data_IF_790633959372
#
_entry.id   IF_790633959372
#
_cell.length_a   1.000
_cell.length_b   1.000
_cell.length_c   1.000
_cell.angle_alpha   90.00
_cell.angle_beta   90.00
_cell.angle_gamma   90.00
#
_symmetry.space_group_name_H-M   'P 1'
#
loop_
_entity.id
_entity.type
_entity.pdbx_description
1 polymer ?
#
# COMPACT_ATOMS: atom_id res chain seq x y z
N UNK A 1 -17.59 -17.63 19.48
CA UNK A 1 -18.00 -16.36 20.14
C UNK A 1 -16.74 -15.88 20.50
N UNK A 2 -16.33 -14.22 20.32
CA UNK A 2 -15.02 -13.83 20.40
C UNK A 2 -15.28 -12.85 21.97
N UNK A 3 -14.10 -13.40 22.61
CA UNK A 3 -14.39 -12.94 24.04
C UNK A 3 -13.28 -11.42 24.43
N UNK A 4 -12.73 -11.54 23.94
CA UNK A 4 -11.19 -10.62 24.30
C UNK A 4 -10.67 -11.45 22.92
N UNK A 5 -9.21 -10.91 23.54
CA UNK A 5 -8.08 -10.97 23.02
C UNK A 5 -6.57 -11.90 23.56
N UNK A 6 -6.09 -12.52 23.32
CA UNK A 6 -4.31 -12.80 23.62
C UNK A 6 -3.54 -11.94 22.52
N UNK A 7 -2.61 -11.65 23.38
CA UNK A 7 -1.45 -10.74 22.63
C UNK A 7 -0.13 -10.79 23.63
N UNK A 8 0.79 -10.06 22.95
CA UNK A 8 2.17 -9.97 23.68
C UNK A 8 2.34 -8.63 23.66
N UNK A 9 2.74 -7.85 24.74
CA UNK A 9 3.26 -6.86 25.25
C UNK A 9 4.68 -6.63 24.08
N UNK A 10 4.92 -5.25 24.31
CA UNK A 10 6.62 -5.21 23.56
C UNK A 10 7.33 -5.72 24.39
N UNK A 11 7.27 -6.02 25.65
CA UNK A 11 7.96 -7.01 26.33
C UNK A 11 8.54 -7.96 26.33
N UNK A 12 7.70 -8.27 25.38
CA UNK A 12 7.70 -10.20 24.87
C UNK A 12 6.64 -10.82 26.11
N UNK A 13 5.79 -10.47 27.03
CA UNK A 13 4.86 -11.16 27.91
C UNK A 13 3.69 -11.36 27.23
N UNK A 14 3.00 -12.38 27.42
CA UNK A 14 1.57 -12.30 27.00
C UNK A 14 0.71 -12.54 27.74
N UNK A 15 -0.11 -12.12 27.48
CA UNK A 15 -1.82 -11.73 28.33
C UNK A 15 -2.92 -11.92 27.59
N UNK A 16 -3.75 -11.37 28.42
CA UNK A 16 -4.89 -11.82 27.64
C UNK A 16 -6.21 -10.96 28.18
N UNK A 17 -7.18 -9.87 27.50
CA UNK A 17 -7.70 -8.92 27.89
C UNK A 17 -9.23 -9.31 27.15
N UNK A 18 -10.29 -9.14 28.00
CA UNK A 18 -11.55 -9.82 27.59
C UNK A 18 -12.10 -8.33 28.12
N UNK A 19 -13.42 -8.49 26.71
CA UNK A 19 -14.24 -7.21 26.50
C UNK A 19 -15.77 -7.76 26.03
N UNK A 20 -16.72 -7.56 26.23
CA UNK A 20 -18.16 -7.14 25.59
C UNK A 20 -18.16 -7.51 23.99
N UNK A 21 -17.43 -6.52 23.71
CA UNK A 21 -16.62 -6.22 22.11
C UNK A 21 -15.08 -6.11 22.03
N UNK A 22 -15.23 -6.84 20.47
CA UNK A 22 -13.74 -6.51 20.21
C UNK A 22 -13.58 -6.37 18.84
N UNK A 23 -13.16 -5.23 18.33
CA UNK A 23 -13.20 -4.81 17.34
C UNK A 23 -11.06 -4.66 16.57
N UNK A 24 -11.58 -5.41 15.73
CA UNK A 24 -10.52 -6.10 14.60
C UNK A 24 -10.31 -5.20 13.68
N UNK A 25 -8.66 -4.08 13.62
CA UNK A 25 -8.46 -3.14 13.25
C UNK A 25 -6.90 -3.01 12.76
N UNK A 26 -6.72 -4.68 12.04
CA UNK A 26 -4.89 -5.02 11.69
C UNK A 26 -4.75 -4.90 10.38
N UNK A 27 -5.67 -3.97 9.79
CA UNK A 27 -5.34 -3.54 8.56
C UNK A 27 -5.31 -4.91 7.09
N UNK A 28 -4.92 -4.49 6.21
CA UNK A 28 -5.54 -5.20 4.80
C UNK A 28 -4.45 -6.79 4.90
N UNK A 29 -3.48 -6.83 5.23
CA UNK A 29 -2.83 -8.17 5.82
C UNK A 29 -3.54 -8.91 6.91
N UNK A 30 -4.53 -8.35 7.60
CA UNK A 30 -5.25 -9.10 8.63
C UNK A 30 -5.27 -10.75 9.14
N UNK A 31 -4.76 -11.00 10.15
CA UNK A 31 -4.43 -12.63 10.71
C UNK A 31 -5.33 -13.18 10.56
N UNK A 32 -6.08 -12.39 11.68
CA UNK A 32 -7.81 -13.08 11.67
C UNK A 32 -9.01 -12.57 11.03
N UNK A 33 -8.36 -12.07 9.89
CA UNK A 33 -9.81 -12.43 8.87
C UNK A 33 -10.07 -13.50 8.34
N UNK A 34 -9.34 -14.43 7.98
CA UNK A 34 -9.62 -15.94 7.79
C UNK A 34 -10.36 -16.74 8.84
N UNK A 35 -10.67 -16.72 10.05
CA UNK A 35 -11.28 -17.15 11.43
C UNK A 35 -12.68 -16.61 11.42
N UNK A 36 -12.61 -15.09 11.10
CA UNK A 36 -14.09 -14.49 11.42
C UNK A 36 -14.60 -13.98 10.30
N UNK A 37 -14.59 -14.75 9.25
CA UNK A 37 -15.60 -14.61 7.83
C UNK A 37 -14.84 -15.63 6.61
N UNK A 38 -15.51 -15.66 5.59
CA UNK A 38 -15.20 -16.88 4.71
C UNK A 38 -13.82 -15.66 3.33
N UNK A 39 -12.77 -15.47 3.18
CA UNK A 39 -12.53 -14.41 2.41
C UNK A 39 -12.50 -14.74 1.22
N UNK A 40 -13.13 -13.55 0.29
CA UNK A 40 -12.67 -13.62 -0.76
C UNK A 40 -11.67 -12.30 -1.50
N UNK A 41 -10.55 -12.55 -1.53
CA UNK A 41 -9.53 -11.71 -1.22
C UNK A 41 -8.86 -11.76 -2.54
N UNK A 42 -9.08 -10.43 -3.66
CA UNK A 42 -8.68 -10.15 -5.20
C UNK A 42 -8.01 -9.11 -5.34
N UNK A 43 -6.38 -9.36 -6.15
CA UNK A 43 -5.84 -8.23 -6.00
C UNK A 43 -5.93 -8.00 -7.07
N UNK A 44 -5.90 -6.91 -7.62
CA UNK A 44 -6.60 -6.20 -9.21
C UNK A 44 -5.26 -5.74 -9.37
N UNK A 45 -4.07 -5.14 -9.18
CA UNK A 45 -3.01 -4.84 -8.95
C UNK A 45 -2.03 -4.35 -8.09
N UNK A 46 -1.23 -3.82 -8.35
CA UNK A 46 -0.21 -3.04 -7.72
C UNK A 46 0.29 -2.30 -7.63
N UNK A 47 0.62 -0.90 -6.60
CA UNK A 47 1.14 0.08 -6.80
C UNK A 47 2.64 0.11 -5.95
N UNK A 48 3.38 0.39 -7.14
CA UNK A 48 4.76 0.91 -6.61
C UNK A 48 4.98 2.56 -6.77
N UNK A 49 5.60 2.55 -5.40
CA UNK A 49 5.81 4.10 -4.42
C UNK A 49 7.01 4.85 -4.81
N UNK A 50 7.52 5.99 -5.77
CA UNK A 50 8.47 6.46 -5.34
C UNK A 50 8.30 8.11 -4.70
N UNK A 51 8.96 8.63 -4.31
CA UNK A 51 9.28 9.64 -3.96
C UNK A 51 10.29 10.92 -4.96
N UNK A 52 9.51 11.56 -4.97
CA UNK A 52 10.19 12.80 -6.38
C UNK A 52 10.21 13.83 -5.38
N UNK A 53 11.93 14.26 -5.07
CA UNK A 53 12.49 15.62 -4.76
C UNK A 53 12.58 16.67 -5.78
N UNK A 54 12.68 17.73 -4.92
CA UNK A 54 12.70 18.86 -5.97
C UNK A 54 12.23 19.19 -7.23
N UNK A 55 10.80 18.91 -7.20
CA UNK A 55 10.25 19.15 -8.62
C UNK A 55 8.81 19.59 -7.84
N UNK A 56 7.86 20.18 -8.80
CA UNK A 56 6.53 21.05 -9.25
C UNK A 56 5.65 20.32 -9.67
N UNK A 57 4.39 19.90 -9.09
CA UNK A 57 3.06 19.69 -9.92
C UNK A 57 2.64 20.81 -10.61
N UNK A 58 1.74 20.73 -11.86
CA UNK A 58 1.34 22.32 -12.43
C UNK A 58 0.52 22.48 -12.14
N UNK A 59 0.09 22.07 -11.08
CA UNK A 59 -1.42 22.49 -10.06
C UNK A 59 -0.78 22.54 -8.48
N UNK A 60 -0.72 23.90 -8.04
CA UNK A 60 -0.98 24.01 -6.35
C UNK A 60 -1.92 23.13 -5.66
N UNK A 61 -1.63 22.74 -4.31
CA UNK A 61 -2.74 21.89 -3.86
C UNK A 61 -3.91 20.65 -4.48
N UNK A 62 -3.47 20.35 -5.31
CA UNK A 62 -4.22 19.40 -6.45
C UNK A 62 -3.59 18.34 -6.35
N UNK A 63 -4.07 17.01 -6.27
CA UNK A 63 -3.53 15.72 -6.67
C UNK A 63 -3.59 15.91 -8.19
N UNK A 64 -2.50 15.11 -8.85
CA UNK A 64 -2.59 14.83 -10.50
C UNK A 64 -3.08 13.26 -10.36
N UNK A 65 -3.28 13.18 -11.82
CA UNK A 65 -4.47 11.73 -12.35
C UNK A 65 -3.41 11.84 -13.79
N UNK A 66 -2.37 10.88 -13.94
CA UNK A 66 -1.88 10.93 -15.24
C UNK A 66 -2.35 9.57 -15.65
N UNK A 67 -3.38 9.55 -16.99
CA UNK A 67 -3.86 8.51 -17.38
C UNK A 67 -2.48 8.21 -18.57
N UNK A 68 -1.92 7.15 -17.99
CA UNK A 68 -1.08 6.19 -19.21
C UNK A 68 -1.24 5.06 -19.35
N UNK A 69 -0.60 4.36 -20.79
CA UNK A 69 -0.69 3.13 -21.05
C UNK A 69 0.54 2.54 -20.81
N UNK A 70 0.39 1.64 -19.96
CA UNK A 70 -1.17 1.24 -19.52
C UNK A 70 -1.19 0.97 -17.68
N UNK A 71 -0.54 2.27 -17.32
CA UNK A 71 -0.71 2.56 -16.26
C UNK A 71 -1.51 3.83 -15.65
N UNK A 72 -2.12 3.95 -14.39
CA UNK A 72 -2.62 4.99 -13.68
C UNK A 72 -1.31 5.51 -13.05
N UNK A 73 -1.08 6.50 -13.09
CA UNK A 73 0.09 7.57 -12.51
C UNK A 73 -0.42 8.67 -11.48
N UNK A 74 -0.27 8.48 -10.13
CA UNK A 74 -1.20 9.08 -9.08
C UNK A 74 0.11 10.15 -8.37
N UNK A 75 -0.21 11.37 -8.33
CA UNK A 75 1.10 12.41 -7.91
C UNK A 75 0.03 13.12 -6.73
N UNK A 76 1.18 13.58 -5.85
CA UNK A 76 0.26 14.45 -4.79
C UNK A 76 1.67 14.83 -4.01
N UNK A 77 1.65 16.03 -3.17
CA UNK A 77 2.72 16.37 -2.64
C UNK A 77 2.32 15.49 -0.89
N UNK A 78 3.63 15.14 -0.34
CA UNK A 78 3.49 14.64 0.54
C UNK A 78 4.06 15.11 2.00
N UNK A 79 5.07 16.75 1.28
CA UNK A 79 5.82 17.64 2.03
C UNK A 79 6.23 18.82 1.25
N UNK A 80 6.58 19.99 1.57
CA UNK A 80 6.80 21.14 0.81
C UNK A 80 8.21 21.04 -0.01
N UNK A 81 9.05 19.44 -0.16
CA UNK A 81 9.86 19.46 -0.88
C UNK A 81 9.47 18.24 -1.73
N UNK A 82 9.05 16.93 -1.36
CA UNK A 82 8.41 15.84 -1.94
C UNK A 82 6.74 15.80 -2.15
N UNK A 83 7.47 15.25 -3.70
CA UNK A 83 6.09 14.70 -4.03
C UNK A 83 5.90 12.71 -4.32
N UNK A 84 4.86 12.53 -3.45
CA UNK A 84 4.38 10.92 -3.64
C UNK A 84 3.94 10.71 -5.30
N UNK A 85 4.31 9.99 -6.01
CA UNK A 85 4.42 9.41 -6.83
C UNK A 85 3.87 7.81 -6.85
N UNK A 86 2.32 7.56 -7.40
CA UNK A 86 2.38 5.59 -7.45
C UNK A 86 1.70 5.31 -8.56
N UNK A 87 3.04 4.35 -9.33
CA UNK A 87 2.30 3.61 -9.94
C UNK A 87 1.94 3.00 -10.33
N UNK A 88 0.43 2.17 -10.96
CA UNK A 88 0.05 1.17 -10.95
C UNK A 88 0.26 0.56 -11.94
N UNK A 89 0.60 -0.64 -11.32
CA UNK A 89 1.13 -2.20 -12.26
C UNK A 89 -0.26 -3.07 -12.27
N UNK A 90 -0.89 -3.38 -13.68
CA UNK A 90 -2.08 -4.51 -13.71
C UNK A 90 -1.23 -5.77 -14.04
N UNK A 91 -0.56 -6.20 -13.75
CA UNK A 91 0.29 -7.85 -14.16
C UNK A 91 0.04 -8.15 -12.71
N UNK A 92 0.17 -9.21 -12.74
CA UNK A 92 0.32 -10.15 -11.30
C UNK A 92 1.23 -10.15 -10.55
N UNK A 93 2.04 -10.73 -11.42
CA UNK A 93 3.65 -10.26 -11.68
C UNK A 93 4.63 -8.97 -11.11
N UNK A 94 4.60 -8.43 -10.37
CA UNK A 94 5.32 -6.97 -9.76
C UNK A 94 7.31 -7.51 -9.74
N UNK A 95 7.54 -6.60 -10.88
CA UNK A 95 8.83 -6.44 -11.07
C UNK A 95 9.80 -6.34 -9.81
N UNK A 96 11.01 -7.00 -9.32
CA UNK A 96 11.25 -7.00 -8.26
C UNK A 96 12.34 -5.64 -8.05
N UNK A 97 12.24 -5.14 -7.08
CA UNK A 97 12.87 -3.94 -6.58
C UNK A 97 14.34 -4.18 -6.51
N UNK A 98 14.78 -5.66 -6.04
CA UNK A 98 15.73 -5.92 -5.27
C UNK A 98 17.15 -5.82 -6.75
N UNK A 99 16.45 -6.12 -7.78
CA UNK A 99 17.66 -6.64 -8.78
C UNK A 99 17.52 -5.84 -10.24
N UNK A 100 17.39 -4.62 -9.75
CA UNK A 100 17.02 -3.30 -10.72
C UNK A 100 15.94 -3.54 -11.87
N UNK A 101 14.61 -5.13 -11.71
CA UNK A 101 13.52 -4.95 -13.01
C UNK A 101 12.74 -3.98 -12.78
N UNK A 102 12.53 -3.35 -11.65
CA UNK A 102 11.47 -2.30 -11.25
C UNK A 102 12.11 -1.42 -12.14
N UNK A 103 13.28 -0.54 -11.68
CA UNK A 103 13.51 0.69 -12.45
C UNK A 103 14.06 0.08 -13.49
N UNK A 104 13.76 -1.05 -14.48
CA UNK A 104 14.07 -0.79 -16.00
C UNK A 104 12.19 -0.60 -16.68
N UNK A 105 11.48 -1.46 -15.80
CA UNK A 105 10.24 -1.62 -16.04
C UNK A 105 9.43 0.38 -15.78
N UNK A 106 9.88 0.64 -14.70
CA UNK A 106 9.40 2.52 -15.02
C UNK A 106 9.93 3.04 -16.00
N UNK A 107 11.31 3.00 -16.52
CA UNK A 107 12.06 3.88 -17.45
C UNK A 107 11.70 3.55 -18.87
N UNK A 108 11.11 1.89 -19.02
CA UNK A 108 10.98 1.37 -20.62
C UNK A 108 9.43 1.63 -21.19
N UNK A 109 8.34 1.16 -19.45
CA UNK A 109 6.94 0.92 -20.04
C UNK A 109 6.21 1.72 -19.66
N UNK A 110 6.59 3.11 -18.76
CA UNK A 110 5.23 3.76 -18.03
C UNK A 110 6.16 5.30 -18.01
N UNK A 111 7.66 5.75 -18.31
CA UNK A 111 8.15 6.68 -18.83
C UNK A 111 8.70 6.83 -19.47
N UNK A 112 8.37 6.65 -20.69
CA UNK A 112 9.30 6.37 -21.98
C UNK A 112 9.31 7.75 -22.64
#
# INVERSE_FOLDING_TARGET
>A
MVHGVHYRTKDAHATTAYAPLTIVCDGCFSNLRHDLCYPKIKTSSSFVALVLENTNLPYANHAHVTLADPSIILFYPISNTEIRCMVDIPKEKVPSTSNGEMAKYLKTEVAP
#
